data_IF_617377589199
#
_entry.id   IF_617377589199
#
_cell.length_a   1.000
_cell.length_b   1.000
_cell.length_c   1.000
_cell.angle_alpha   90.00
_cell.angle_beta   90.00
_cell.angle_gamma   90.00
#
_symmetry.space_group_name_H-M   'P 1'
#
loop_
_entity.id
_entity.type
_entity.pdbx_description
1 polymer ?
#
# COMPACT_ATOMS: atom_id res chain seq x y z
N UNK A 1 29.00 -9.27 -55.38
CA UNK A 1 27.83 -9.02 -55.03
C UNK A 1 28.03 -9.51 -53.61
N UNK A 2 28.27 -8.12 -52.83
CA UNK A 2 28.09 -8.14 -51.00
C UNK A 2 27.12 -8.23 -50.41
N UNK A 3 26.77 -9.41 -49.55
CA UNK A 3 25.76 -9.82 -49.05
C UNK A 3 26.38 -8.81 -47.46
N UNK A 4 25.58 -7.80 -47.11
CA UNK A 4 25.21 -6.75 -46.20
C UNK A 4 24.10 -7.74 -44.98
N UNK A 5 24.77 -8.15 -44.10
CA UNK A 5 23.87 -8.78 -43.26
C UNK A 5 23.47 -7.87 -42.07
N UNK A 6 22.97 -7.21 -41.87
CA UNK A 6 22.21 -6.04 -41.07
C UNK A 6 21.81 -7.32 -39.79
N UNK A 7 22.73 -7.19 -38.95
CA UNK A 7 22.79 -7.48 -37.66
C UNK A 7 21.99 -6.91 -36.44
N UNK A 8 20.38 -6.57 -36.31
CA UNK A 8 19.38 -6.10 -35.71
C UNK A 8 19.54 -6.84 -34.32
N UNK A 9 20.20 -5.49 -33.46
CA UNK A 9 20.27 -6.11 -32.31
C UNK A 9 18.99 -5.58 -31.59
N UNK A 10 18.15 -6.87 -30.86
CA UNK A 10 16.94 -6.31 -29.96
C UNK A 10 17.26 -6.39 -28.97
N UNK A 11 17.74 -5.16 -28.29
CA UNK A 11 17.90 -4.60 -26.52
C UNK A 11 16.65 -5.12 -26.10
N UNK A 12 16.65 -6.14 -25.28
CA UNK A 12 15.44 -6.67 -24.55
C UNK A 12 15.85 -5.91 -23.21
N UNK A 13 14.56 -4.90 -23.58
CA UNK A 13 14.75 -4.33 -21.94
C UNK A 13 14.15 -5.25 -20.58
N UNK A 14 15.17 -5.71 -20.29
CA UNK A 14 14.18 -6.19 -18.58
C UNK A 14 13.64 -5.51 -17.84
N UNK A 15 12.49 -5.28 -18.05
CA UNK A 15 11.46 -4.19 -16.94
C UNK A 15 12.00 -5.39 -15.25
N UNK A 16 12.68 -4.74 -14.61
CA UNK A 16 12.74 -5.23 -13.22
C UNK A 16 11.83 -4.62 -12.62
N UNK A 17 10.89 -6.23 -12.70
CA UNK A 17 10.13 -5.65 -12.05
C UNK A 17 10.68 -6.27 -10.12
N UNK A 18 10.30 -5.06 -9.12
CA UNK A 18 10.25 -5.31 -7.84
C UNK A 18 9.16 -6.58 -7.22
N UNK A 19 10.05 -6.98 -6.68
CA UNK A 19 8.84 -8.58 -6.53
C UNK A 19 8.30 -7.64 -4.78
N UNK A 20 6.90 -7.59 -4.93
CA UNK A 20 6.18 -7.57 -4.07
C UNK A 20 6.55 -8.47 -2.67
N UNK A 21 5.76 -8.02 -1.45
CA UNK A 21 5.98 -8.75 -0.39
C UNK A 21 4.89 -10.24 -0.95
N UNK A 22 3.64 -9.94 -1.46
CA UNK A 22 2.58 -10.05 -1.60
C UNK A 22 1.92 -10.70 -2.81
N UNK A 23 1.39 -11.95 -2.56
CA UNK A 23 0.60 -12.05 -3.96
C UNK A 23 -0.74 -11.53 -4.42
N UNK A 24 -0.92 -11.96 -5.44
CA UNK A 24 -2.60 -11.33 -6.43
C UNK A 24 -3.64 -11.50 -5.52
N UNK A 25 -3.61 -13.14 -4.87
CA UNK A 25 -4.64 -13.78 -3.89
C UNK A 25 -4.25 -12.82 -2.79
N UNK A 26 -3.29 -12.40 -2.28
CA UNK A 26 -3.68 -11.53 -0.92
C UNK A 26 -4.12 -10.15 -1.26
N UNK A 27 -4.13 -9.79 -2.05
CA UNK A 27 -4.63 -8.41 -2.22
C UNK A 27 -6.30 -9.04 -3.15
N UNK A 28 -6.90 -9.65 -3.68
CA UNK A 28 -7.82 -10.27 -3.52
C UNK A 28 -9.08 -10.40 -2.43
N UNK A 29 -8.39 -10.64 -1.54
CA UNK A 29 -9.00 -10.87 -0.05
C UNK A 29 -8.77 -9.78 0.51
N UNK A 30 -7.79 -9.20 0.68
CA UNK A 30 -7.56 -7.58 1.11
C UNK A 30 -8.09 -6.79 0.77
N UNK A 31 -8.97 -6.99 -1.08
CA UNK A 31 -9.95 -5.89 -1.54
C UNK A 31 -11.70 -6.11 -0.61
N UNK A 32 -11.55 -6.90 -0.49
CA UNK A 32 -12.79 -7.60 0.32
C UNK A 32 -13.13 -6.75 1.40
N UNK A 33 -11.84 -7.57 2.35
CA UNK A 33 -11.99 -6.93 3.69
C UNK A 33 -11.49 -5.60 3.92
N UNK A 34 -10.94 -4.53 2.79
CA UNK A 34 -11.05 -3.51 2.89
C UNK A 34 -12.31 -2.89 2.66
N UNK A 35 -12.89 -2.77 1.78
CA UNK A 35 -14.44 -2.80 1.42
C UNK A 35 -15.20 -2.59 2.69
N UNK A 36 -14.96 -3.47 3.32
CA UNK A 36 -16.22 -4.15 4.90
C UNK A 36 -15.78 -3.34 5.77
N UNK A 37 -14.45 -2.79 6.20
CA UNK A 37 -13.31 -2.48 7.44
C UNK A 37 -13.66 -1.17 7.12
N UNK A 38 -12.42 -0.81 6.17
CA UNK A 38 -11.87 0.23 6.06
C UNK A 38 -12.71 1.55 5.04
N UNK A 39 -13.25 0.89 3.70
CA UNK A 39 -13.64 1.92 2.71
C UNK A 39 -14.40 2.89 3.17
N UNK A 40 -15.49 2.91 4.24
CA UNK A 40 -16.60 3.87 4.58
C UNK A 40 -15.34 5.38 5.38
N UNK A 41 -13.92 5.00 6.39
CA UNK A 41 -13.07 6.42 6.16
C UNK A 41 -12.32 6.55 5.59
N UNK A 42 -11.96 5.62 4.57
CA UNK A 42 -10.26 5.82 3.76
C UNK A 42 -11.07 5.78 2.34
N UNK A 43 -11.98 5.93 2.13
CA UNK A 43 -12.74 5.62 1.06
C UNK A 43 -12.83 4.46 -0.20
N UNK A 44 -13.67 4.09 -1.20
CA UNK A 44 -13.49 2.98 -1.67
C UNK A 44 -12.30 2.81 -2.74
N UNK A 45 -11.26 3.53 -3.03
CA UNK A 45 -10.46 3.43 -3.67
C UNK A 45 -9.06 3.64 -2.75
N UNK A 46 -9.04 3.73 -1.57
CA UNK A 46 -8.22 4.51 -0.56
C UNK A 46 -7.81 6.24 -0.78
N UNK A 47 -8.82 6.78 -1.56
CA UNK A 47 -8.17 8.47 -1.53
C UNK A 47 -8.44 9.13 -0.21
N UNK A 48 -8.75 8.28 1.06
CA UNK A 48 -8.89 9.01 1.94
C UNK A 48 -10.46 9.65 1.98
N UNK A 49 -10.32 10.72 3.49
CA UNK A 49 -11.80 11.65 3.10
C UNK A 49 -11.23 13.20 2.64
N UNK A 50 -12.38 13.68 2.12
CA UNK A 50 -12.04 14.49 1.04
C UNK A 50 -11.65 15.94 1.49
N UNK A 51 -11.91 15.91 3.46
CA UNK A 51 -11.38 17.24 4.13
C UNK A 51 -10.09 16.66 4.35
N UNK A 52 -9.15 15.82 4.17
CA UNK A 52 -7.47 15.75 4.09
C UNK A 52 -7.22 16.22 3.55
N UNK A 53 -6.04 17.30 4.40
CA UNK A 53 -5.14 16.96 5.58
C UNK A 53 -5.87 18.40 6.67
N UNK A 54 -6.77 18.38 6.48
CA UNK A 54 -7.67 19.48 7.56
C UNK A 54 -8.13 18.82 8.02
N UNK A 55 -7.95 19.72 9.90
CA UNK A 55 -8.48 18.88 11.27
C UNK A 55 -9.38 19.25 11.45
N UNK A 56 -10.31 18.89 12.36
CA UNK A 56 -11.75 18.70 12.60
C UNK A 56 -10.99 20.03 13.52
N UNK A 57 -12.59 20.54 14.10
CA UNK A 57 -12.74 21.47 15.07
C UNK A 57 -12.31 21.21 16.50
N UNK A 58 -12.47 19.43 16.71
CA UNK A 58 -11.36 19.22 17.87
C UNK A 58 -10.57 18.47 17.65
N UNK A 59 -9.79 18.97 16.65
CA UNK A 59 -8.52 18.83 16.67
C UNK A 59 -7.64 17.50 15.56
N UNK A 60 -8.91 16.45 15.63
CA UNK A 60 -8.71 15.17 14.70
C UNK A 60 -8.48 15.29 13.15
N UNK A 61 -8.08 14.28 12.88
CA UNK A 61 -7.42 14.41 11.59
C UNK A 61 -8.42 13.60 11.21
N UNK A 62 -8.83 13.89 9.59
CA UNK A 62 -9.83 12.78 8.74
C UNK A 62 -8.82 11.85 8.08
N UNK A 63 -9.60 10.64 7.97
CA UNK A 63 -9.04 9.38 7.29
C UNK A 63 -8.07 9.91 6.12
N UNK A 64 -6.48 9.61 6.27
CA UNK A 64 -5.51 9.76 5.29
C UNK A 64 -5.86 8.98 4.02
N UNK A 65 -5.48 9.68 2.56
CA UNK A 65 -5.49 8.74 1.56
C UNK A 65 -4.46 7.75 2.24
N UNK A 66 -4.44 6.30 1.71
CA UNK A 66 -3.48 4.90 1.38
C UNK A 66 -3.00 4.60 0.64
N UNK A 67 -3.53 5.43 -0.90
CA UNK A 67 -3.02 5.11 -1.88
C UNK A 67 -1.59 5.62 -2.80
N UNK A 68 -1.24 6.27 -1.72
CA UNK A 68 0.26 5.98 -1.78
C UNK A 68 0.70 7.84 -1.97
N UNK A 69 -0.34 8.04 -2.09
CA UNK A 69 -0.68 10.08 -1.94
C UNK A 69 -0.19 10.52 -1.07
N UNK A 70 -0.27 10.25 0.48
CA UNK A 70 0.20 10.46 1.70
C UNK A 70 1.24 9.84 2.11
N UNK A 71 1.41 10.12 3.34
CA UNK A 71 2.43 9.46 4.30
C UNK A 71 2.39 8.16 4.79
N UNK A 72 1.75 7.84 3.90
CA UNK A 72 1.03 6.26 4.83
C UNK A 72 2.78 5.31 4.54
N UNK A 73 3.21 5.28 2.89
CA UNK A 73 4.56 4.84 2.74
C UNK A 73 5.72 5.38 3.68
N UNK A 74 5.40 5.40 4.41
CA UNK A 74 6.41 6.47 5.09
C UNK A 74 6.84 5.67 6.41
N UNK A 75 6.42 4.72 6.98
CA UNK A 75 5.91 3.89 7.76
C UNK A 75 6.21 2.31 7.51
N UNK A 76 7.10 1.46 7.93
CA UNK A 76 7.59 0.31 8.03
C UNK A 76 6.05 -0.55 7.88
N UNK A 77 6.33 -2.36 7.43
CA UNK A 77 4.82 -2.73 7.30
C UNK A 77 4.20 -2.90 8.83
N UNK A 78 5.67 -3.56 9.63
CA UNK A 78 5.02 -3.52 11.37
C UNK A 78 4.49 -2.61 12.19
N UNK A 79 4.36 -1.24 11.46
CA UNK A 79 3.97 -0.24 12.38
C UNK A 79 2.72 -0.02 11.75
N UNK A 80 2.34 -0.36 9.96
CA UNK A 80 1.29 -0.14 9.71
C UNK A 80 0.00 -1.57 10.21
N UNK A 81 1.01 -2.76 10.61
CA UNK A 81 0.17 -3.86 11.13
C UNK A 81 0.05 -3.12 12.47
N UNK A 82 0.28 -2.64 13.08
CA UNK A 82 0.57 -2.47 15.00
C UNK A 82 -0.66 -1.26 14.84
N UNK A 83 -0.30 -0.09 13.59
CA UNK A 83 -1.80 0.85 13.79
C UNK A 83 -2.89 0.36 13.34
N UNK A 84 -3.07 -0.90 12.11
CA UNK A 84 -4.29 -1.80 11.92
C UNK A 84 -4.48 -2.38 13.22
N UNK A 85 -3.97 -3.05 13.48
CA UNK A 85 -4.32 -3.61 15.01
C UNK A 85 -5.04 -3.01 15.93
N UNK A 86 -4.47 -1.73 16.47
CA UNK A 86 -4.71 -1.18 17.91
C UNK A 86 -5.03 -0.06 17.73
N UNK A 87 -4.85 0.98 16.51
CA UNK A 87 -5.78 1.97 16.18
C UNK A 87 -4.52 3.32 16.45
N UNK A 88 -5.61 4.48 16.03
CA UNK A 88 -4.49 5.90 16.04
C UNK A 88 -5.39 6.69 16.63
N UNK A 89 -5.22 7.51 17.01
CA UNK A 89 -6.36 8.46 17.01
C UNK A 89 -7.69 8.26 16.95
N UNK A 90 -8.19 9.29 15.95
CA UNK A 90 -9.70 8.70 15.42
C UNK A 90 -10.13 6.94 14.80
N UNK A 91 -8.81 6.75 14.39
CA UNK A 91 -8.43 5.06 13.87
C UNK A 91 -8.96 3.95 15.15
N UNK A 92 -10.08 3.27 14.64
CA UNK A 92 -10.37 2.26 16.33
C UNK A 92 -8.71 1.03 15.72
N UNK A 93 -8.75 0.62 16.44
CA UNK A 93 -8.36 -1.10 16.68
C UNK A 93 -9.32 -2.10 16.11
N UNK A 94 -8.50 -3.00 15.17
CA UNK A 94 -9.59 -3.73 14.45
C UNK A 94 -8.57 -5.43 15.17
N UNK A 95 -7.73 -5.43 16.03
CA UNK A 95 -7.53 -6.70 16.18
C UNK A 95 -8.60 -7.64 17.20
N UNK A 96 -9.57 -7.68 17.70
CA UNK A 96 -10.78 -8.10 18.27
C UNK A 96 -11.84 -8.72 17.03
N UNK A 97 -11.54 -8.39 15.56
CA UNK A 97 -12.23 -8.85 14.55
C UNK A 97 -11.47 -9.31 13.08
N UNK A 98 -10.32 -8.86 13.17
CA UNK A 98 -9.07 -9.06 12.12
C UNK A 98 -8.09 -10.05 12.66
N UNK A 99 -7.66 -11.47 12.05
CA UNK A 99 -6.47 -11.89 12.22
C UNK A 99 -5.50 -11.06 11.58
N UNK A 100 -4.11 -11.31 12.29
CA UNK A 100 -2.87 -10.68 11.88
C UNK A 100 -2.75 -11.40 9.87
N UNK A 101 -3.00 -12.21 9.39
CA UNK A 101 -3.29 -12.33 8.22
C UNK A 101 -4.61 -11.98 7.47
N UNK A 102 -5.35 -11.64 7.87
CA UNK A 102 -6.66 -10.77 7.22
C UNK A 102 -5.80 -9.41 7.20
N UNK A 103 -4.86 -8.47 7.80
CA UNK A 103 -4.49 -7.61 8.01
C UNK A 103 -3.41 -7.03 7.06
N UNK A 104 -2.48 -8.09 7.19
CA UNK A 104 -1.31 -8.57 5.76
C UNK A 104 -2.50 -8.67 4.62
N UNK A 105 -3.40 -9.10 4.31
CA UNK A 105 -3.97 -8.74 3.19
C UNK A 105 -4.84 -7.71 3.19
N UNK A 106 -5.32 -6.81 3.95
CA UNK A 106 -5.51 -5.13 3.90
C UNK A 106 -4.49 -4.66 3.07
N UNK A 107 -3.31 -4.73 3.50
CA UNK A 107 -1.93 -3.65 3.61
C UNK A 107 -1.60 -4.20 2.33
N UNK A 108 -1.69 -5.50 1.94
CA UNK A 108 -1.45 -5.76 0.21
C UNK A 108 -2.57 -5.04 -0.62
N UNK A 109 -3.52 -5.25 -0.51
CA UNK A 109 -4.78 -4.05 -0.97
C UNK A 109 -4.26 -3.13 -1.18
N UNK A 110 -3.70 -2.39 -0.04
CA UNK A 110 -3.33 -0.86 0.50
C UNK A 110 -2.28 -0.65 -0.58
N UNK A 111 -1.49 -1.44 -0.77
CA UNK A 111 0.06 -1.15 -1.56
C UNK A 111 0.10 -1.38 -2.77
N UNK A 112 -0.87 -2.43 -3.27
CA UNK A 112 -1.52 -2.95 -4.68
C UNK A 112 -1.54 -1.24 -5.13
N UNK A 113 -2.13 -0.26 -4.65
CA UNK A 113 -2.33 1.29 -5.04
C UNK A 113 -1.39 2.02 -5.29
N UNK A 114 -0.27 1.57 -4.96
CA UNK A 114 0.41 2.66 -4.70
C UNK A 114 1.22 2.79 -6.18
N UNK A 115 1.65 3.96 -6.46
CA UNK A 115 2.75 3.84 -7.63
C UNK A 115 3.42 2.76 -7.24
N UNK A 116 4.30 2.17 -8.30
CA UNK A 116 5.98 1.44 -8.12
C UNK A 116 6.99 2.35 -7.67
N UNK A 117 7.04 3.23 -7.85
CA UNK A 117 8.29 4.46 -7.71
C UNK A 117 8.26 4.43 -5.72
N UNK A 118 6.85 4.62 -5.65
CA UNK A 118 6.15 5.11 -3.92
C UNK A 118 6.78 3.42 -3.29
N UNK A 119 6.07 2.10 -3.69
CA UNK A 119 6.35 0.85 -3.49
C UNK A 119 7.52 0.80 -3.49
N UNK A 120 8.89 1.08 -4.13
CA UNK A 120 10.25 1.06 -4.19
C UNK A 120 11.11 1.69 -3.11
N UNK A 121 10.21 2.77 -2.68
CA UNK A 121 11.15 3.54 -1.63
C UNK A 121 10.98 3.16 -0.81
N UNK A 122 9.49 2.83 -0.56
CA UNK A 122 8.91 2.04 0.74
C UNK A 122 9.58 1.04 1.19
N UNK A 123 10.16 -0.10 0.36
CA UNK A 123 10.44 -1.41 0.27
C UNK A 123 11.57 -1.21 0.77
N UNK A 124 12.57 -0.45 0.12
CA UNK A 124 14.18 -0.09 0.67
C UNK A 124 14.00 0.56 2.11
N UNK A 125 12.87 1.60 2.92
CA UNK A 125 12.85 2.06 3.81
C UNK A 125 12.01 0.95 5.00
N UNK A 126 11.57 -0.20 4.17
CA UNK A 126 11.24 -1.08 5.18
C UNK A 126 12.32 -2.24 5.55
N UNK A 127 13.27 -2.48 4.52
CA UNK A 127 14.02 -3.08 4.83
C UNK A 127 15.51 -2.71 5.58
N UNK A 128 15.49 -1.67 6.36
CA UNK A 128 15.84 -0.76 7.05
C UNK A 128 15.62 -1.03 8.57
N UNK A 129 14.18 -1.37 8.42
CA UNK A 129 13.36 -1.77 9.65
C UNK A 129 12.98 -2.72 9.56
N UNK A 130 13.80 -3.79 9.76
CA UNK A 130 13.07 -5.34 9.89
C UNK A 130 12.83 -5.69 11.46
N UNK A 131 11.25 -6.00 11.81
CA UNK A 131 10.64 -6.32 12.69
C UNK A 131 11.50 -7.25 13.60
#
# INVERSE_FOLDING_TARGET
MRNLAVLICVLLFTATSHARWFETTDVEKGSSLYADNCASCHGANAEGDKHWPMPTSKGHYPAPPLNGMAHTWHHPLRQLVATVSFGNGAMPGFHHQLTTQQILDILAYVQSRWPDEIYADWSKMNERHPG
#
